data_IF_179099433183
#
_entry.id   IF_179099433183
#
_cell.length_a   1.000
_cell.length_b   1.000
_cell.length_c   1.000
_cell.angle_alpha   90.00
_cell.angle_beta   90.00
_cell.angle_gamma   90.00
#
_symmetry.space_group_name_H-M   'P 1'
#
loop_
_entity.id
_entity.type
_entity.pdbx_description
1 polymer ?
#
# COMPACT_ATOMS: atom_id res chain seq x y z
N UNK A 1 -11.29 5.09 14.99
CA UNK A 1 -11.70 4.28 13.59
C UNK A 1 -10.19 4.99 13.15
N UNK A 2 -9.71 3.23 12.54
CA UNK A 2 -8.51 2.79 12.17
C UNK A 2 -8.55 3.18 10.57
N UNK A 3 -7.65 3.97 10.30
CA UNK A 3 -7.70 4.07 8.46
C UNK A 3 -6.26 3.62 7.32
N UNK A 4 -6.21 2.52 7.19
CA UNK A 4 -5.39 1.98 6.56
C UNK A 4 -5.22 2.11 4.84
N UNK A 5 -4.14 2.80 4.06
CA UNK A 5 -4.21 2.87 3.15
C UNK A 5 -3.59 1.04 2.02
N UNK A 6 -4.06 0.64 0.88
CA UNK A 6 -3.82 -0.47 0.28
C UNK A 6 -3.39 -0.43 -1.05
N UNK A 7 -2.15 -0.36 -1.55
CA UNK A 7 -1.81 -0.60 -2.50
C UNK A 7 -2.54 -1.75 -3.24
N UNK A 8 -3.71 -1.49 -4.06
CA UNK A 8 -4.33 -1.97 -4.78
C UNK A 8 -3.75 -2.85 -5.96
N UNK A 9 -2.94 -2.68 -6.64
CA UNK A 9 -1.97 -2.97 -7.78
C UNK A 9 -1.03 -3.84 -7.71
N UNK A 10 -0.27 -3.83 -6.26
CA UNK A 10 0.62 -4.95 -6.22
C UNK A 10 0.56 -6.54 -5.52
N UNK A 11 1.41 -7.32 -6.27
CA UNK A 11 1.14 -8.91 -6.01
C UNK A 11 0.94 -9.47 -7.45
N UNK A 12 1.31 -10.26 -7.54
CA UNK A 12 0.79 -11.06 -8.75
C UNK A 12 -0.35 -11.38 -9.59
N UNK A 13 -1.45 -10.90 -8.70
CA UNK A 13 -2.59 -11.26 -8.96
C UNK A 13 -3.21 -9.95 -8.80
N UNK A 14 -2.42 -8.68 -8.24
CA UNK A 14 -2.84 -7.21 -8.31
C UNK A 14 -4.28 -7.09 -7.58
N UNK A 15 -5.27 -5.88 -8.48
CA UNK A 15 -6.32 -5.41 -8.04
C UNK A 15 -7.38 -6.70 -7.72
N UNK A 16 -7.20 -7.68 -8.40
CA UNK A 16 -8.48 -8.56 -9.09
C UNK A 16 -8.71 -9.45 -7.39
N UNK A 17 -7.67 -9.59 -6.52
CA UNK A 17 -7.40 -10.29 -5.50
C UNK A 17 -7.97 -9.69 -4.46
N UNK A 18 -7.14 -8.47 -4.50
CA UNK A 18 -6.64 -7.28 -3.63
C UNK A 18 -7.79 -6.50 -2.74
N UNK A 19 -9.15 -6.37 -4.07
CA UNK A 19 -10.12 -5.77 -3.81
C UNK A 19 -11.02 -6.61 -2.99
N UNK A 20 -11.37 -8.13 -2.99
CA UNK A 20 -12.16 -9.11 -2.42
C UNK A 20 -11.36 -9.02 -1.11
N UNK A 21 -9.96 -9.57 -0.93
CA UNK A 21 -9.60 -9.40 0.76
C UNK A 21 -10.28 -7.84 1.41
N UNK A 22 -10.09 -6.72 0.84
CA UNK A 22 -10.45 -5.87 1.43
C UNK A 22 -12.01 -5.38 2.18
N UNK A 23 -12.53 -5.90 0.84
CA UNK A 23 -13.92 -6.08 1.53
C UNK A 23 -14.19 -6.69 2.12
N UNK A 24 -13.48 -8.47 1.91
CA UNK A 24 -13.34 -9.16 3.50
C UNK A 24 -12.91 -8.56 4.80
N UNK A 25 -12.30 -8.25 4.76
CA UNK A 25 -11.67 -7.25 5.91
C UNK A 25 -12.25 -6.30 6.55
N UNK A 26 -13.16 -5.50 5.45
CA UNK A 26 -14.25 -4.14 6.51
C UNK A 26 -15.05 -4.90 7.17
N UNK A 27 -15.68 -6.02 6.28
CA UNK A 27 -16.99 -6.77 6.78
C UNK A 27 -16.53 -7.27 8.36
N UNK A 28 -15.16 -7.77 8.34
CA UNK A 28 -14.50 -8.36 9.89
C UNK A 28 -14.41 -7.17 10.92
N UNK A 29 -13.69 -5.80 10.35
CA UNK A 29 -13.53 -5.05 11.14
C UNK A 29 -13.94 -3.95 11.20
N UNK A 30 -15.28 -3.70 12.11
CA UNK A 30 -16.31 -2.97 11.60
C UNK A 30 -15.60 -1.71 12.11
N UNK A 31 -14.82 -1.29 13.26
CA UNK A 31 -13.86 0.50 13.39
C UNK A 31 -12.72 0.74 12.20
N UNK A 32 -12.71 -0.27 11.28
CA UNK A 32 -11.62 0.37 9.96
C UNK A 32 -12.28 0.74 8.97
N UNK A 33 -10.94 1.60 8.42
CA UNK A 33 -12.21 2.17 6.75
C UNK A 33 -10.82 2.21 6.00
N UNK A 34 -10.52 2.03 5.14
CA UNK A 34 -9.57 1.71 3.91
C UNK A 34 -9.53 2.88 2.70
N UNK A 35 -8.16 3.42 2.20
CA UNK A 35 -7.75 4.34 1.32
C UNK A 35 -7.03 3.15 0.01
N UNK A 36 -7.93 2.87 -0.74
CA UNK A 36 -7.75 1.91 -1.70
C UNK A 36 -7.10 2.76 -2.69
N UNK A 37 -6.06 2.57 -2.71
CA UNK A 37 -4.53 3.40 -4.15
C UNK A 37 -4.67 2.23 -4.84
N UNK A 38 -4.75 2.93 -6.43
CA UNK A 38 -4.57 2.35 -7.62
C UNK A 38 -5.10 2.41 -8.66
N UNK A 39 -5.06 1.97 -9.93
CA UNK A 39 -5.35 2.78 -10.99
C UNK A 39 -7.20 2.67 -11.44
N UNK A 40 -7.20 4.30 -11.29
CA UNK A 40 -9.52 4.30 -11.49
C UNK A 40 -9.71 2.94 -12.31
N UNK A 41 -9.12 2.29 -13.24
CA UNK A 41 -9.64 1.52 -13.76
C UNK A 41 -10.46 0.08 -13.49
N UNK A 42 -9.09 -0.25 -12.60
CA UNK A 42 -8.52 -1.17 -11.82
C UNK A 42 -9.74 -1.07 -10.36
N UNK A 43 -10.33 0.19 -10.16
CA UNK A 43 -10.62 0.34 -9.04
C UNK A 43 -12.21 -0.02 -9.31
N UNK A 44 -12.95 0.73 -10.33
CA UNK A 44 -14.13 0.98 -10.84
C UNK A 44 -15.36 0.40 -9.87
N UNK A 45 -14.94 -0.94 -10.22
CA UNK A 45 -16.05 -1.87 -9.82
C UNK A 45 -16.10 -2.36 -8.03
N UNK A 46 -15.39 -1.85 -7.31
CA UNK A 46 -15.35 -1.48 -6.18
C UNK A 46 -16.15 -0.47 -5.28
N UNK A 47 -17.44 -0.38 -4.68
CA UNK A 47 -17.80 -0.03 -3.79
C UNK A 47 -17.91 -0.53 -2.46
N UNK A 48 -17.65 0.14 -1.61
CA UNK A 48 -18.36 -0.16 0.00
C UNK A 48 -18.42 1.56 1.09
N UNK A 49 -19.15 1.68 1.82
CA UNK A 49 -19.41 2.72 2.83
C UNK A 49 -17.97 3.69 3.67
N UNK A 50 -17.13 2.24 3.81
CA UNK A 50 -15.72 2.87 4.76
C UNK A 50 -14.42 2.68 3.81
N UNK A 51 -14.98 2.85 2.44
CA UNK A 51 -13.67 2.91 1.70
C UNK A 51 -13.64 4.07 0.86
N UNK A 52 -12.70 4.59 0.51
CA UNK A 52 -12.08 6.06 -0.25
C UNK A 52 -11.52 5.20 -1.27
N UNK A 53 -11.62 5.46 -2.87
CA UNK A 53 -10.89 5.18 -4.03
C UNK A 53 -9.41 6.60 -3.97
N UNK A 54 -8.46 6.34 -4.08
CA UNK A 54 -7.47 7.31 -4.18
C UNK A 54 -6.70 6.61 -5.50
N UNK A 55 -6.90 7.55 -6.65
CA UNK A 55 -6.05 7.43 -8.26
C UNK A 55 -4.62 7.69 -7.89
N UNK A 56 -4.08 6.58 -8.79
CA UNK A 56 -2.91 6.54 -9.46
C UNK A 56 -2.49 6.31 -10.55
N UNK A 57 -1.57 7.09 -11.42
CA UNK A 57 -1.16 6.91 -12.52
C UNK A 57 -0.23 6.01 -12.97
N UNK A 58 0.80 5.12 -11.72
CA UNK A 58 1.83 4.32 -12.59
C UNK A 58 1.63 3.30 -11.66
N UNK A 59 2.11 2.02 -11.58
CA UNK A 59 2.47 0.61 -10.80
C UNK A 59 3.83 0.01 -10.80
N UNK A 60 4.19 -0.02 -9.74
CA UNK A 60 5.80 -0.44 -9.52
C UNK A 60 5.50 -2.12 -9.89
N UNK A 61 6.03 -2.39 -10.95
CA UNK A 61 6.10 -3.86 -11.31
C UNK A 61 7.14 -4.79 -10.80
N UNK A 62 7.24 -6.22 -10.54
CA UNK A 62 7.95 -7.25 -9.65
C UNK A 62 9.67 -7.08 -10.02
N UNK A 63 9.61 -6.75 -11.70
CA UNK A 63 10.84 -7.00 -12.32
C UNK A 63 11.63 -5.46 -12.34
N UNK A 64 10.48 -4.30 -11.36
CA UNK A 64 11.09 -2.83 -11.69
C UNK A 64 12.45 -3.14 -11.32
N UNK A 65 13.88 -2.10 -11.32
CA UNK A 65 14.81 -1.98 -10.58
C UNK A 65 14.14 -0.84 -9.82
N UNK A 66 14.84 -0.87 -8.05
CA UNK A 66 14.91 -0.07 -7.36
C UNK A 66 14.60 1.50 -7.57
N UNK A 67 15.64 1.56 -8.16
CA UNK A 67 16.03 3.13 -8.70
C UNK A 67 14.41 3.69 -9.36
N UNK A 68 14.16 2.86 -10.28
CA UNK A 68 13.18 3.00 -11.35
C UNK A 68 11.74 3.44 -10.06
N UNK A 69 11.52 2.43 -9.56
CA UNK A 69 10.86 2.79 -8.56
C UNK A 69 10.56 4.06 -8.18
N UNK A 70 11.68 4.08 -7.22
CA UNK A 70 11.95 5.10 -6.35
C UNK A 70 12.03 7.15 -6.91
N UNK A 71 12.20 7.04 -8.46
CA UNK A 71 12.71 8.22 -9.09
C UNK A 71 11.81 8.45 -10.03
N UNK A 72 11.47 7.79 -10.40
CA UNK A 72 10.46 7.79 -12.07
C UNK A 72 8.79 7.40 -11.81
N UNK A 73 8.90 6.56 -10.63
CA UNK A 73 7.60 5.99 -11.07
C UNK A 73 7.15 7.06 -9.59
N UNK A 74 6.94 8.14 -9.76
CA UNK A 74 6.15 9.29 -8.65
C UNK A 74 4.97 9.07 -8.13
N UNK A 75 4.08 8.71 -9.16
CA UNK A 75 2.54 8.77 -9.23
C UNK A 75 2.57 7.02 -8.72
N UNK A 76 3.39 6.32 -8.55
CA UNK A 76 2.98 5.08 -8.38
C UNK A 76 1.67 4.42 -7.41
N UNK A 77 0.74 3.69 -7.33
CA UNK A 77 -0.07 3.18 -6.11
C UNK A 77 0.54 2.74 -4.89
N UNK A 78 1.84 1.99 -4.86
CA UNK A 78 2.62 1.96 -3.62
C UNK A 78 3.01 3.62 -3.02
N UNK A 79 3.33 4.14 -3.86
CA UNK A 79 4.26 5.62 -3.20
C UNK A 79 2.77 6.59 -2.64
N UNK A 80 1.76 6.59 -3.39
CA UNK A 80 0.63 7.27 -3.21
C UNK A 80 0.11 6.76 -1.50
N UNK A 81 0.00 5.24 -1.54
CA UNK A 81 -0.22 4.73 -0.62
C UNK A 81 0.81 4.47 0.73
N UNK A 82 1.70 5.15 0.86
CA UNK A 82 2.88 5.30 1.73
C UNK A 82 2.48 6.85 1.93
N UNK A 83 2.55 7.58 0.60
CA UNK A 83 1.76 8.89 0.88
C UNK A 83 1.18 9.52 1.59
N UNK A 84 -0.15 8.30 2.06
CA UNK A 84 -1.91 8.87 2.39
C UNK A 84 -1.17 8.72 4.15
N UNK A 85 0.16 7.79 4.41
CA UNK A 85 0.42 7.64 5.91
C UNK A 85 1.58 8.65 6.26
N UNK A 86 2.14 9.71 5.43
CA UNK A 86 3.11 10.49 5.31
C UNK A 86 2.30 11.50 5.74
N UNK A 87 0.77 12.09 5.13
CA UNK A 87 -0.10 13.39 4.89
C UNK A 87 -1.21 12.86 6.10
N UNK A 88 -1.10 11.46 6.94
CA UNK A 88 -1.82 11.83 8.14
C UNK A 88 -3.56 10.96 7.72
N UNK A 89 -3.12 10.86 6.28
CA UNK A 89 -4.55 10.31 6.05
C UNK A 89 -4.81 9.24 6.15
N UNK A 90 -3.86 7.91 6.54
CA UNK A 90 -3.69 6.57 6.99
C UNK A 90 -2.71 6.63 8.48
N UNK A 91 -3.08 5.52 8.99
CA UNK A 91 -1.94 5.41 10.23
C UNK A 91 -1.18 3.91 9.55
N UNK A 92 -1.34 3.55 8.55
CA UNK A 92 -0.60 2.27 7.75
C UNK A 92 -0.64 1.96 6.41
N UNK A 93 0.60 1.63 5.83
CA UNK A 93 -0.09 1.82 3.99
C UNK A 93 0.39 -0.33 4.23
N UNK A 94 -0.19 -0.67 3.27
CA UNK A 94 0.25 -2.08 2.65
C UNK A 94 0.16 -2.31 1.51
N UNK A 95 1.16 -3.23 1.14
CA UNK A 95 0.95 -3.28 -0.39
C UNK A 95 1.82 -4.90 -0.30
N UNK A 96 1.23 -6.07 -1.69
CA UNK A 96 1.65 -7.04 -2.14
C UNK A 96 2.89 -7.09 -2.89
N UNK A 97 3.10 -5.77 -3.76
CA UNK A 97 4.04 -5.64 -4.28
C UNK A 97 5.55 -6.03 -4.25
N UNK A 98 6.45 -5.27 -5.18
CA UNK A 98 7.76 -5.30 -4.84
C UNK A 98 8.42 -4.71 -3.47
N UNK A 99 8.65 -6.28 -2.84
CA UNK A 99 9.02 -6.03 -1.14
C UNK A 99 10.68 -4.75 -1.31
N UNK A 100 11.93 -4.54 -1.93
CA UNK A 100 12.44 -3.34 -2.10
C UNK A 100 12.20 -2.31 -2.29
N UNK A 101 11.09 -2.06 -3.58
CA UNK A 101 10.40 -0.98 -3.76
C UNK A 101 9.98 -0.24 -2.27
N UNK A 102 9.17 -1.15 -1.76
CA UNK A 102 8.31 -1.04 -0.87
C UNK A 102 8.87 -0.02 0.49
N UNK A 103 9.80 -1.02 0.69
CA UNK A 103 10.88 -0.22 2.03
C UNK A 103 11.92 1.00 1.43
N UNK A 104 12.59 0.93 0.15
CA UNK A 104 12.97 1.78 -0.29
C UNK A 104 12.40 2.99 -0.14
N UNK A 105 10.89 3.13 -0.76
CA UNK A 105 9.83 4.18 -0.61
C UNK A 105 9.46 4.25 0.49
N UNK A 106 9.10 3.63 1.27
CA UNK A 106 8.55 3.79 2.80
C UNK A 106 9.47 4.28 3.45
N UNK A 107 11.03 4.03 3.61
CA UNK A 107 12.27 4.64 4.32
C UNK A 107 12.05 6.36 3.67
N UNK A 108 12.36 6.81 2.31
CA UNK A 108 12.81 7.63 1.83
C UNK A 108 11.50 8.53 2.12
N UNK A 109 10.21 8.70 2.28
CA UNK A 109 8.56 9.29 2.60
C UNK A 109 9.02 9.03 3.94
N UNK A 110 8.86 8.20 4.79
CA UNK A 110 8.40 8.17 6.09
C UNK A 110 9.63 8.70 7.13
N UNK A 111 10.94 8.63 6.42
CA UNK A 111 12.29 7.82 7.14
C UNK A 111 12.03 6.90 8.45
N UNK A 112 12.95 6.80 9.34
CA UNK A 112 13.08 6.11 10.53
C UNK A 112 12.79 6.21 11.45
N UNK A 113 12.39 6.09 12.59
CA UNK A 113 12.17 6.60 13.75
C UNK A 113 13.40 7.29 14.38
N UNK A 114 13.15 8.31 15.58
CA UNK A 114 14.23 9.05 16.30
C UNK A 114 15.54 7.81 16.85
N UNK A 115 16.81 7.92 16.55
CA UNK A 115 17.54 6.74 17.04
C UNK A 115 17.93 5.21 16.16
N UNK A 116 16.54 5.40 15.44
CA UNK A 116 17.12 3.98 14.09
C UNK A 116 17.65 4.30 13.18
N UNK A 117 19.06 3.68 12.34
CA UNK A 117 19.55 4.11 11.33
C UNK A 117 18.30 3.12 10.73
N UNK A 118 18.33 2.19 10.70
CA UNK A 118 18.32 1.48 9.38
C UNK A 118 16.94 0.57 10.09
N UNK A 119 15.65 0.43 9.20
CA UNK A 119 14.53 -0.61 9.30
C UNK A 119 14.93 -1.90 9.18
N UNK A 120 13.98 -2.67 9.69
CA UNK A 120 14.02 -3.99 9.46
C UNK A 120 12.50 -4.64 8.94
N UNK A 121 13.45 -5.76 8.13
CA UNK A 121 11.77 -6.55 7.81
C UNK A 121 11.66 -7.83 8.49
N UNK A 122 10.50 -8.02 9.31
CA UNK A 122 10.25 -8.34 10.37
C UNK A 122 9.14 -9.75 10.07
N UNK A 123 9.13 -10.93 9.46
CA UNK A 123 8.42 -11.49 9.08
C UNK A 123 8.03 -12.55 10.07
N UNK A 124 6.52 -12.73 10.58
CA UNK A 124 6.03 -13.68 11.44
C UNK A 124 6.61 -15.16 11.29
N UNK A 125 7.22 -15.83 11.39
CA UNK A 125 7.18 -17.28 11.53
C UNK A 125 6.65 -18.42 12.09
N UNK A 126 6.13 -19.34 11.65
CA UNK A 126 5.49 -20.24 12.78
C UNK A 126 6.54 -20.71 13.85
N UNK A 127 5.85 -21.12 15.39
CA UNK A 127 6.33 -22.35 15.53
C UNK A 127 5.58 -23.27 16.21
N UNK A 128 6.16 -24.29 16.41
CA UNK A 128 5.13 -25.64 16.84
C UNK A 128 4.53 -25.13 18.26
#
# INVERSE_FOLDING_TARGET
MITLAVDCMGGDHGARVTLGACRAFLERHPDTALLMVGLPSALADFSHPRATMIGASEVVGMDDPIEIALRKKKDSSMRVAIQQVKDGAAQAAISAGNTGALMAIARYLLKTLDGIDRPAIAPQLPNI
#
